data_IF_160282386646
#
_entry.id   IF_160282386646
#
_cell.length_a   1.000
_cell.length_b   1.000
_cell.length_c   1.000
_cell.angle_alpha   90.00
_cell.angle_beta   90.00
_cell.angle_gamma   90.00
#
_symmetry.space_group_name_H-M   'P 1'
#
loop_
_entity.id
_entity.type
_entity.pdbx_description
1 polymer ?
#
# COMPACT_ATOMS: atom_id res chain seq x y z
N UNK A 1 -39.52 18.96 9.71
CA UNK A 1 -38.83 17.70 9.66
C UNK A 1 -39.76 16.82 10.71
N UNK A 2 -40.33 15.51 9.45
CA UNK A 2 -41.09 14.56 10.50
C UNK A 2 -40.53 13.55 11.21
N UNK A 3 -40.73 13.38 12.04
CA UNK A 3 -40.04 12.22 13.47
C UNK A 3 -39.81 11.05 12.38
N UNK A 4 -40.65 10.96 11.71
CA UNK A 4 -40.74 9.31 10.45
C UNK A 4 -39.28 9.98 9.53
N UNK A 5 -38.90 11.00 9.11
CA UNK A 5 -37.84 11.01 8.52
C UNK A 5 -36.66 10.74 9.16
N UNK A 6 -36.50 11.15 10.22
CA UNK A 6 -35.78 11.14 11.15
C UNK A 6 -35.43 9.53 11.42
N UNK A 7 -36.78 9.08 11.94
CA UNK A 7 -36.73 7.45 12.25
C UNK A 7 -35.52 6.62 10.96
N UNK A 8 -36.11 6.87 9.25
CA UNK A 8 -35.93 6.11 8.55
C UNK A 8 -34.52 6.61 8.32
N UNK A 9 -33.72 7.72 8.34
CA UNK A 9 -32.25 8.16 8.42
C UNK A 9 -31.43 7.15 9.59
N UNK A 10 -32.16 7.50 10.60
CA UNK A 10 -31.48 6.26 11.56
C UNK A 10 -31.77 4.63 11.37
N UNK A 11 -32.02 4.27 10.91
CA UNK A 11 -32.47 2.83 10.42
C UNK A 11 -31.36 2.52 9.94
N UNK A 12 -31.42 3.64 8.26
CA UNK A 12 -30.06 3.35 7.28
C UNK A 12 -29.03 3.46 7.57
N UNK A 13 -29.17 4.40 8.73
CA UNK A 13 -27.66 4.53 9.24
C UNK A 13 -26.96 3.69 9.72
N UNK A 14 -27.60 2.98 11.15
CA UNK A 14 -27.91 1.88 11.77
C UNK A 14 -27.22 0.66 10.90
N UNK A 15 -27.73 0.53 9.75
CA UNK A 15 -27.97 -0.52 8.86
C UNK A 15 -26.33 -0.46 8.21
N UNK A 16 -25.62 0.36 7.87
CA UNK A 16 -24.59 0.34 7.45
C UNK A 16 -23.29 -0.20 8.47
N UNK A 17 -23.46 -0.23 9.90
CA UNK A 17 -22.88 -0.43 10.78
C UNK A 17 -22.81 -1.69 10.90
N UNK A 18 -24.30 -2.41 9.97
CA UNK A 18 -24.34 -4.19 9.88
C UNK A 18 -23.45 -4.56 9.04
N UNK A 19 -23.56 -3.74 8.01
CA UNK A 19 -23.14 -4.81 6.68
C UNK A 19 -21.95 -4.51 6.40
N UNK A 20 -21.45 -3.32 7.52
CA UNK A 20 -19.39 -2.39 6.82
C UNK A 20 -19.10 -2.81 7.61
N UNK A 21 -17.53 -3.65 7.83
CA UNK A 21 -16.47 -4.21 8.10
C UNK A 21 -15.67 -2.95 9.07
N UNK A 22 -15.62 -1.79 8.56
CA UNK A 22 -15.10 -0.59 8.59
C UNK A 22 -15.57 0.11 9.84
N UNK A 23 -16.67 -0.12 10.08
CA UNK A 23 -17.43 0.30 11.13
C UNK A 23 -17.43 -0.75 12.53
N UNK A 24 -16.54 -1.51 12.50
CA UNK A 24 -16.64 -2.57 13.47
C UNK A 24 -15.33 -2.17 14.69
N UNK A 25 -15.40 -3.24 15.85
CA UNK A 25 -14.87 -3.41 16.49
C UNK A 25 -12.95 -3.75 15.69
N UNK A 26 -12.93 -4.20 14.70
CA UNK A 26 -11.86 -5.19 14.17
C UNK A 26 -11.56 -4.26 12.74
N UNK A 27 -11.53 -2.84 13.07
CA UNK A 27 -11.35 -1.62 11.58
C UNK A 27 -10.04 -1.37 11.72
N UNK A 28 -9.14 -2.08 12.17
CA UNK A 28 -7.52 -2.11 12.29
C UNK A 28 -7.00 -3.31 12.30
N UNK A 29 -7.89 -4.19 11.81
CA UNK A 29 -7.29 -5.50 11.53
C UNK A 29 -6.39 -5.68 9.81
N UNK A 30 -5.59 -5.20 10.31
CA UNK A 30 -4.58 -5.70 8.87
C UNK A 30 -4.95 -6.52 8.06
N UNK A 31 -5.68 -8.01 8.31
CA UNK A 31 -5.99 -8.66 6.92
C UNK A 31 -7.00 -8.72 5.98
N UNK A 32 -7.35 -6.98 6.42
CA UNK A 32 -8.11 -6.50 5.59
C UNK A 32 -8.22 -5.55 4.91
N UNK A 33 -6.29 -5.11 5.18
CA UNK A 33 -6.03 -4.04 4.26
C UNK A 33 -6.13 -4.35 2.87
N UNK A 34 -6.12 -2.94 1.89
CA UNK A 34 -5.95 -3.10 0.57
C UNK A 34 -4.93 -4.07 0.14
N UNK A 35 -3.42 -3.85 0.92
CA UNK A 35 -2.85 -5.07 1.14
C UNK A 35 -2.02 -5.28 2.34
N UNK A 36 -2.88 -6.76 3.04
CA UNK A 36 -2.65 -6.82 4.18
C UNK A 36 -0.95 -6.59 4.34
N UNK A 37 -0.81 -6.64 5.36
CA UNK A 37 1.11 -6.40 5.96
C UNK A 37 1.06 -8.11 6.44
N UNK A 38 2.25 -8.69 5.51
CA UNK A 38 2.57 -10.12 6.29
C UNK A 38 3.26 -10.02 7.95
N UNK A 39 2.56 -10.96 8.31
CA UNK A 39 3.12 -10.97 10.38
C UNK A 39 4.63 -10.03 10.34
N UNK A 40 5.47 -9.89 9.39
CA UNK A 40 6.76 -9.57 10.12
C UNK A 40 6.87 -7.93 9.71
N UNK A 41 5.97 -7.51 8.60
CA UNK A 41 5.73 -6.31 7.81
C UNK A 41 4.83 -5.53 9.01
N UNK A 42 4.86 -5.78 9.95
CA UNK A 42 4.76 -4.64 11.13
C UNK A 42 5.89 -3.88 11.67
N UNK A 43 6.72 -3.31 10.66
CA UNK A 43 7.40 -1.97 10.88
C UNK A 43 7.29 -1.51 11.98
N UNK A 44 7.83 -0.67 12.94
CA UNK A 44 7.97 0.26 13.54
C UNK A 44 6.36 1.32 13.24
N UNK A 45 7.23 1.88 11.79
CA UNK A 45 6.36 3.27 11.26
C UNK A 45 4.82 2.54 11.29
N UNK A 46 4.55 1.21 10.87
CA UNK A 46 3.14 1.04 11.09
C UNK A 46 2.13 0.39 12.36
N UNK A 47 2.98 0.73 13.30
CA UNK A 47 2.82 -0.06 14.34
C UNK A 47 2.55 1.63 15.11
N UNK A 48 3.12 2.93 14.89
CA UNK A 48 3.77 4.04 15.08
C UNK A 48 2.16 4.58 14.72
N UNK A 49 1.53 4.25 13.39
CA UNK A 49 0.09 4.56 12.75
C UNK A 49 -0.61 4.08 13.40
N UNK A 50 -0.90 3.08 13.70
CA UNK A 50 -2.00 2.06 14.60
C UNK A 50 -2.25 2.82 15.62
N UNK A 51 -1.10 3.15 16.36
CA UNK A 51 -1.18 3.57 18.05
C UNK A 51 -1.46 5.02 18.09
N UNK A 52 -1.37 5.70 17.37
CA UNK A 52 -1.93 7.49 16.98
C UNK A 52 -3.45 6.99 16.43
N UNK A 53 -4.11 6.47 15.67
CA UNK A 53 -5.26 5.96 15.37
C UNK A 53 -6.00 5.49 16.35
N UNK A 54 -5.41 4.64 17.41
CA UNK A 54 -6.24 4.39 18.27
C UNK A 54 -6.31 5.39 19.74
N UNK A 55 -4.94 6.30 20.22
CA UNK A 55 -5.10 7.32 20.62
C UNK A 55 -5.91 8.57 20.03
N UNK A 56 -6.69 8.46 18.51
CA UNK A 56 -7.17 9.37 18.07
C UNK A 56 -8.94 9.32 18.62
N UNK A 57 -9.03 7.73 18.58
CA UNK A 57 -10.29 7.17 18.80
C UNK A 57 -10.53 7.50 20.44
N UNK A 58 -9.38 7.21 21.31
CA UNK A 58 -10.01 7.63 22.79
C UNK A 58 -9.90 8.97 22.98
N UNK A 59 -9.22 9.77 22.05
CA UNK A 59 -9.37 11.25 22.29
C UNK A 59 -10.72 11.79 21.84
N UNK A 60 -11.54 11.20 20.68
CA UNK A 60 -12.92 11.04 20.01
C UNK A 60 -13.86 10.66 20.89
N UNK A 61 -13.43 9.69 21.44
CA UNK A 61 -14.46 9.07 22.85
C UNK A 61 -14.73 9.88 23.74
N UNK A 62 -13.92 10.85 24.39
CA UNK A 62 -13.62 11.52 25.44
C UNK A 62 -14.48 13.25 24.89
N UNK A 63 -14.25 13.36 24.02
CA UNK A 63 -15.10 14.40 23.24
C UNK A 63 -16.89 13.84 23.05
N UNK A 64 -17.14 13.19 22.56
CA UNK A 64 -18.14 12.82 22.63
C UNK A 64 -18.85 12.71 24.19
N UNK A 65 -18.30 12.17 25.04
CA UNK A 65 -19.02 12.29 26.62
C UNK A 65 -19.27 13.47 26.87
N UNK A 66 -17.79 14.81 26.51
CA UNK A 66 -17.92 16.46 26.77
C UNK A 66 -19.44 16.54 26.54
N UNK A 67 -19.57 16.22 25.13
CA UNK A 67 -21.15 16.78 24.34
C UNK A 67 -22.21 16.33 24.88
N UNK A 68 -22.42 14.59 25.53
CA UNK A 68 -23.09 13.95 26.24
C UNK A 68 -23.66 14.96 27.73
N UNK A 69 -22.88 15.77 28.57
CA UNK A 69 -22.93 16.08 29.37
C UNK A 69 -23.80 17.41 29.50
N UNK A 70 -23.18 17.97 28.08
CA UNK A 70 -23.77 19.24 27.55
C UNK A 70 -25.06 19.24 27.30
N UNK A 71 -25.93 17.94 26.15
CA UNK A 71 -26.69 17.90 26.04
C UNK A 71 -28.05 17.68 26.62
N UNK A 72 -27.35 16.45 27.93
CA UNK A 72 -27.81 16.54 29.78
C UNK A 72 -28.55 18.09 30.20
N UNK A 73 -27.95 19.11 29.58
CA UNK A 73 -28.02 20.22 30.46
C UNK A 73 -29.69 20.68 30.32
N UNK A 74 -30.11 21.11 31.47
CA UNK A 74 -31.44 21.33 31.81
C UNK A 74 -31.92 23.27 31.26
N UNK A 75 -30.50 23.61 30.51
CA UNK A 75 -30.67 24.80 29.75
C UNK A 75 -30.75 24.45 28.19
N UNK A 76 -31.59 24.79 27.82
CA UNK A 76 -31.65 24.64 26.23
C UNK A 76 -30.58 25.23 25.17
N UNK A 77 -30.21 26.63 25.79
CA UNK A 77 -29.19 27.13 24.59
C UNK A 77 -28.01 26.72 25.17
N UNK A 78 -27.56 26.23 26.22
CA UNK A 78 -26.46 25.05 26.31
C UNK A 78 -26.14 23.79 25.18
N UNK A 79 -27.50 23.57 25.23
CA UNK A 79 -27.69 22.22 24.37
C UNK A 79 -27.67 22.38 22.85
N UNK A 80 -28.83 23.65 22.40
CA UNK A 80 -28.70 23.82 21.49
C UNK A 80 -27.19 24.32 20.99
N UNK A 81 -26.69 25.32 21.30
CA UNK A 81 -24.93 25.60 21.29
C UNK A 81 -24.40 23.97 21.06
N UNK A 82 -24.63 23.21 21.67
CA UNK A 82 -23.85 21.85 22.00
C UNK A 82 -24.57 21.22 20.33
N UNK A 83 -25.39 20.99 19.83
CA UNK A 83 -25.51 20.38 19.05
C UNK A 83 -25.15 21.29 17.58
N UNK A 84 -25.55 22.67 17.38
CA UNK A 84 -24.58 23.43 16.25
C UNK A 84 -23.29 22.69 16.03
N UNK A 85 -22.61 23.24 17.37
CA UNK A 85 -20.94 22.74 17.33
C UNK A 85 -20.68 21.34 16.87
N UNK A 86 -21.72 20.48 17.06
CA UNK A 86 -21.95 18.85 16.86
C UNK A 86 -21.76 18.98 14.92
N UNK A 87 -22.90 19.55 14.37
CA UNK A 87 -23.42 19.69 13.33
C UNK A 87 -22.00 20.72 12.52
N UNK A 88 -21.00 21.36 13.19
CA UNK A 88 -20.12 21.91 12.75
C UNK A 88 -19.18 21.01 12.30
N UNK A 89 -18.62 19.87 13.42
CA UNK A 89 -18.03 18.52 13.73
C UNK A 89 -18.22 17.71 12.33
N UNK A 90 -19.56 17.66 12.35
CA UNK A 90 -20.51 16.58 11.15
C UNK A 90 -19.48 17.12 9.72
N UNK A 91 -19.63 18.63 9.31
CA UNK A 91 -19.28 19.24 7.87
C UNK A 91 -17.67 19.08 8.14
N UNK A 92 -16.93 19.40 9.08
CA UNK A 92 -15.57 18.97 8.71
C UNK A 92 -15.28 17.88 8.78
N UNK A 93 -15.70 16.65 9.35
CA UNK A 93 -15.41 15.59 9.06
C UNK A 93 -16.05 14.92 7.88
N UNK A 94 -17.09 15.03 6.96
CA UNK A 94 -17.41 14.76 5.62
C UNK A 94 -16.76 15.19 4.95
N UNK A 95 -16.16 16.91 4.91
CA UNK A 95 -15.27 17.53 4.00
C UNK A 95 -13.89 16.89 4.09
N UNK A 96 -13.32 16.25 5.47
CA UNK A 96 -12.20 15.73 5.58
C UNK A 96 -11.97 13.98 4.77
N UNK A 97 -13.38 13.39 4.99
CA UNK A 97 -13.93 12.57 4.95
C UNK A 97 -13.25 12.28 2.72
N UNK A 98 -14.38 13.24 2.15
CA UNK A 98 -14.06 14.06 0.59
C UNK A 98 -12.98 14.11 -0.03
N UNK A 99 -12.29 14.73 0.93
CA UNK A 99 -10.75 15.37 0.22
C UNK A 99 -10.08 14.14 0.83
N UNK A 100 -9.98 12.73 0.96
CA UNK A 100 -8.94 11.84 1.30
C UNK A 100 -8.79 11.28 0.04
N UNK A 101 -7.34 11.13 -0.51
CA UNK A 101 -7.08 10.84 -1.48
C UNK A 101 -7.58 9.24 -1.85
N UNK A 102 -7.64 8.56 -0.92
CA UNK A 102 -7.93 7.11 -1.22
C UNK A 102 -9.78 7.06 -2.09
N UNK A 103 -9.50 7.27 -3.20
CA UNK A 103 -10.72 8.08 -4.01
C UNK A 103 -10.63 6.57 -5.00
N UNK A 104 -11.91 6.28 -5.75
CA UNK A 104 -12.26 5.75 -7.06
C UNK A 104 -11.06 6.09 -8.49
N UNK A 105 -10.49 7.65 -8.46
CA UNK A 105 -9.64 8.12 -8.72
C UNK A 105 -8.15 8.24 -8.39
N UNK A 106 -7.84 7.25 -7.37
CA UNK A 106 -6.66 7.25 -6.64
C UNK A 106 -5.33 7.19 -7.67
N UNK A 107 -4.72 8.41 -7.44
CA UNK A 107 -3.45 8.42 -8.30
C UNK A 107 -2.34 7.13 -8.42
N UNK A 108 -2.58 5.94 -9.42
CA UNK A 108 -1.43 4.90 -9.05
C UNK A 108 -0.31 5.60 -9.42
N UNK A 109 0.43 6.00 -8.80
CA UNK A 109 1.94 6.17 -9.27
C UNK A 109 2.83 5.31 -10.05
N UNK A 110 3.66 5.80 -10.90
CA UNK A 110 4.11 5.02 -12.31
C UNK A 110 5.50 4.35 -11.62
N UNK A 111 5.75 2.74 -10.81
CA UNK A 111 6.52 2.72 -9.88
C UNK A 111 7.76 2.23 -10.65
N UNK A 112 8.72 3.26 -10.27
CA UNK A 112 9.96 2.64 -10.94
C UNK A 112 10.99 2.25 -10.29
N UNK A 113 10.96 1.55 -8.99
CA UNK A 113 11.71 1.37 -8.23
C UNK A 113 11.30 0.23 -6.83
N UNK A 114 12.12 -0.18 -6.70
CA UNK A 114 11.35 -1.19 -5.31
C UNK A 114 11.28 -0.30 -3.89
N UNK A 115 12.45 0.76 -3.81
CA UNK A 115 11.99 1.95 -3.12
C UNK A 115 10.27 3.10 -3.22
N UNK A 116 10.64 3.02 -4.52
CA UNK A 116 9.09 3.51 -4.86
C UNK A 116 8.23 2.91 -4.17
N UNK A 117 7.81 1.34 -4.95
CA UNK A 117 7.21 0.46 -4.50
C UNK A 117 7.19 0.42 -2.98
N UNK A 118 7.97 0.38 -2.16
CA UNK A 118 7.99 0.18 -0.57
C UNK A 118 7.22 1.70 -0.05
N UNK A 119 7.58 3.10 -0.59
CA UNK A 119 7.04 3.91 0.04
C UNK A 119 5.71 4.63 -0.63
N UNK A 120 5.64 3.78 -1.91
CA UNK A 120 4.05 3.44 -2.39
C UNK A 120 3.18 2.49 -1.24
N UNK A 121 3.38 1.57 -0.84
CA UNK A 121 2.63 0.76 0.01
C UNK A 121 2.82 1.07 1.84
N UNK A 122 3.95 1.54 1.98
CA UNK A 122 3.68 2.26 3.32
C UNK A 122 2.25 3.84 2.97
N UNK A 123 2.84 4.49 2.04
CA UNK A 123 1.68 5.86 1.74
C UNK A 123 0.12 4.99 1.72
N UNK A 124 -0.13 4.04 1.38
CA UNK A 124 -1.41 3.69 0.92
C UNK A 124 -1.61 3.13 2.56
N UNK A 125 -1.14 2.08 3.47
CA UNK A 125 -1.45 2.30 4.94
C UNK A 125 -1.66 3.21 5.73
N UNK A 126 -0.77 4.36 5.16
CA UNK A 126 -1.32 5.79 6.03
C UNK A 126 -2.75 6.22 5.85
N UNK A 127 -2.82 6.26 4.19
CA UNK A 127 -3.81 6.75 3.64
C UNK A 127 -5.26 5.64 3.98
N UNK A 128 -5.13 4.59 3.79
CA UNK A 128 -5.95 3.82 4.09
C UNK A 128 -6.54 3.83 5.93
N UNK A 129 -5.31 3.77 6.66
CA UNK A 129 -5.86 4.37 7.81
C UNK A 129 -6.38 5.28 8.66
N UNK A 130 -5.85 5.93 7.89
CA UNK A 130 -6.77 7.93 7.89
C UNK A 130 -8.23 7.39 7.19
N UNK A 131 -8.47 6.90 5.77
CA UNK A 131 -9.64 6.76 5.37
C UNK A 131 -10.75 5.92 6.37
N UNK A 132 -10.05 5.13 6.77
CA UNK A 132 -11.03 3.85 7.74
C UNK A 132 -11.57 5.02 9.15
N UNK A 133 -10.27 5.41 9.84
CA UNK A 133 -10.39 6.31 10.71
C UNK A 133 -11.56 7.58 10.42
N UNK A 134 -11.36 8.14 9.24
CA UNK A 134 -12.71 9.14 9.04
C UNK A 134 -13.96 8.64 8.63
N UNK A 135 -14.31 7.44 8.18
CA UNK A 135 -15.70 6.75 8.42
C UNK A 135 -16.07 6.32 9.75
N UNK A 136 -15.19 6.17 10.21
CA UNK A 136 -15.46 5.59 12.05
C UNK A 136 -16.21 6.88 13.03
N UNK A 137 -14.99 7.74 12.77
CA UNK A 137 -15.31 9.40 13.32
C UNK A 137 -16.78 9.98 12.79
N UNK A 138 -17.10 10.03 11.29
CA UNK A 138 -17.65 10.45 10.92
C UNK A 138 -19.41 9.61 11.25
N UNK A 139 -19.41 8.43 11.24
CA UNK A 139 -19.96 7.65 11.19
C UNK A 139 -21.03 8.04 12.83
N UNK A 140 -19.89 7.88 13.88
CA UNK A 140 -20.00 8.04 15.06
C UNK A 140 -20.71 8.95 15.93
N UNK A 141 -20.32 10.50 14.37
CA UNK A 141 -20.88 11.78 15.31
C UNK A 141 -22.35 11.98 14.26
N UNK A 142 -22.17 11.45 13.44
CA UNK A 142 -23.47 11.42 13.39
C UNK A 142 -24.66 10.62 13.80
N UNK A 143 -24.75 9.22 14.37
CA UNK A 143 -25.28 8.46 15.41
C UNK A 143 -25.49 9.40 16.41
N UNK A 144 -24.50 10.14 17.49
CA UNK A 144 -24.84 11.23 18.06
C UNK A 144 -26.06 12.15 17.57
N UNK A 145 -25.43 12.91 16.54
CA UNK A 145 -26.49 13.98 16.34
C UNK A 145 -27.62 13.65 15.87
N UNK A 146 -28.24 12.04 15.51
CA UNK A 146 -29.35 11.46 15.21
C UNK A 146 -30.10 11.88 16.57
N UNK A 147 -29.41 10.50 17.51
CA UNK A 147 -30.30 10.51 18.89
C UNK A 147 -30.70 12.23 19.53
N UNK A 148 -29.16 12.87 19.15
CA UNK A 148 -29.71 14.15 20.08
C UNK A 148 -30.85 15.32 18.92
N UNK A 149 -31.07 15.26 17.83
CA UNK A 149 -32.54 15.67 17.00
C UNK A 149 -33.53 14.95 17.59
N UNK A 150 -33.64 13.64 17.41
CA UNK A 150 -34.98 12.94 18.07
C UNK A 150 -35.20 13.40 19.39
N UNK A 151 -34.56 13.75 20.00
CA UNK A 151 -34.52 13.71 21.46
C UNK A 151 -35.78 15.28 21.91
N UNK A 152 -34.64 16.48 20.50
CA UNK A 152 -35.20 17.72 20.43
C UNK A 152 -36.44 17.90 19.90
N UNK A 153 -36.70 16.80 18.55
CA UNK A 153 -37.78 17.15 18.03
C UNK A 153 -39.05 16.77 18.74
N UNK A 154 -38.68 15.74 19.65
CA UNK A 154 -39.84 15.16 20.60
C UNK A 154 -40.61 16.28 21.87
N UNK A 155 -38.91 16.81 22.00
CA UNK A 155 -39.23 18.15 23.14
C UNK A 155 -40.10 19.13 22.33
N UNK A 156 -39.95 19.21 20.96
CA UNK A 156 -41.39 20.22 20.26
C UNK A 156 -42.45 20.33 20.24
N UNK A 157 -42.94 18.90 20.29
CA UNK A 157 -44.49 18.49 20.17
C UNK A 157 -45.25 19.37 20.81
N UNK A 158 -45.16 19.74 21.90
CA UNK A 158 -46.05 20.47 22.41
C UNK A 158 -46.60 21.60 22.41
N UNK A 159 -45.30 23.03 21.96
CA UNK A 159 -45.00 24.68 21.49
C UNK A 159 -44.09 24.74 21.13
N UNK A 160 -44.03 24.46 19.74
CA UNK A 160 -42.85 24.47 18.68
C UNK A 160 -42.76 26.26 18.48
N UNK A 161 -41.44 26.97 18.99
CA UNK A 161 -40.92 27.91 18.46
C UNK A 161 -40.76 27.53 16.42
N UNK A 162 -41.43 28.45 16.03
CA UNK A 162 -40.83 28.32 14.61
C UNK A 162 -39.60 28.16 14.39
N UNK A 163 -38.81 29.10 14.96
CA UNK A 163 -37.28 29.23 14.52
C UNK A 163 -36.45 27.83 15.00
N UNK A 164 -36.98 27.72 16.39
CA UNK A 164 -35.89 26.24 15.96
C UNK A 164 -36.48 24.93 15.47
N UNK A 165 -37.58 25.29 14.89
CA UNK A 165 -37.96 23.87 14.15
C UNK A 165 -36.87 24.07 12.84
N UNK A 166 -37.06 25.67 12.28
CA UNK A 166 -36.57 25.63 10.71
C UNK A 166 -34.76 25.17 11.27
N UNK A 167 -34.52 25.67 12.10
CA UNK A 167 -33.22 25.22 12.38
C UNK A 167 -33.06 23.73 12.63
N UNK A 168 -33.73 23.17 13.04
CA UNK A 168 -33.55 21.68 13.19
C UNK A 168 -33.72 20.93 11.56
N UNK A 169 -34.46 21.63 10.68
CA UNK A 169 -34.80 21.52 9.58
C UNK A 169 -33.95 21.72 8.89
N UNK A 170 -32.75 22.23 9.31
CA UNK A 170 -31.31 22.85 8.38
C UNK A 170 -30.15 21.97 8.87
N UNK A 171 -30.52 21.58 10.19
CA UNK A 171 -29.22 20.24 10.65
C UNK A 171 -30.08 18.94 10.20
N UNK A 172 -31.56 18.18 9.89
CA UNK A 172 -31.10 17.23 9.55
C UNK A 172 -31.55 17.68 7.87
N UNK A 173 -31.15 18.32 7.07
CA UNK A 173 -30.81 18.76 5.28
C UNK A 173 -29.38 18.13 5.73
N UNK A 174 -28.53 18.63 6.71
CA UNK A 174 -26.83 18.43 6.63
C UNK A 174 -26.49 17.11 6.97
N UNK A 175 -27.51 16.04 8.03
CA UNK A 175 -27.13 15.24 8.18
C UNK A 175 -27.16 14.22 7.11
N UNK A 176 -28.41 14.41 6.51
CA UNK A 176 -28.58 13.15 5.33
C UNK A 176 -27.58 13.25 4.11
N UNK A 177 -27.56 14.66 4.24
CA UNK A 177 -26.19 15.24 2.99
C UNK A 177 -24.38 14.23 3.93
N UNK A 178 -24.22 14.66 5.08
CA UNK A 178 -23.35 13.47 5.62
C UNK A 178 -23.37 12.29 5.32
N UNK A 179 -24.29 11.56 6.18
CA UNK A 179 -24.73 10.13 5.65
C UNK A 179 -24.73 9.34 4.34
N UNK A 180 -24.97 10.22 3.11
CA UNK A 180 -25.15 10.17 2.02
C UNK A 180 -23.35 10.25 1.62
N UNK A 181 -22.50 10.88 1.63
CA UNK A 181 -21.17 10.81 1.82
C UNK A 181 -20.39 9.63 2.36
N UNK A 182 -21.08 9.57 3.05
CA UNK A 182 -20.58 8.66 4.36
C UNK A 182 -20.97 7.18 3.69
N UNK A 183 -22.06 6.93 3.28
CA UNK A 183 -22.39 6.03 2.92
C UNK A 183 -21.98 5.69 1.18
N UNK A 184 -21.64 6.88 0.42
CA UNK A 184 -21.10 6.63 -0.74
C UNK A 184 -19.74 5.69 -0.51
N UNK A 185 -18.95 6.55 0.42
CA UNK A 185 -17.81 6.38 0.66
C UNK A 185 -17.10 4.75 1.23
N UNK A 186 -18.51 4.12 1.98
CA UNK A 186 -18.44 2.77 2.35
C UNK A 186 -18.34 1.91 0.99
N UNK A 187 -19.37 2.22 0.38
CA UNK A 187 -19.40 1.06 -0.57
C UNK A 187 -18.75 1.48 -1.84
N UNK A 188 -18.06 2.46 -2.37
CA UNK A 188 -16.65 3.06 -3.58
C UNK A 188 -15.56 2.20 -2.99
N UNK A 189 -15.41 1.89 -1.60
CA UNK A 189 -14.03 1.20 -0.88
C UNK A 189 -13.64 -0.30 -1.10
N UNK A 190 -14.60 -1.17 -1.61
CA UNK A 190 -14.34 -2.30 -1.85
C UNK A 190 -13.64 -2.15 -3.48
N UNK A 191 -14.30 -1.30 -4.10
CA UNK A 191 -13.84 -0.77 -5.93
C UNK A 191 -12.67 -0.66 -5.59
N UNK A 192 -12.17 0.76 -4.74
CA UNK A 192 -10.92 0.90 -4.65
C UNK A 192 -9.70 -0.22 -4.07
N UNK A 193 -9.93 -1.05 -3.56
CA UNK A 193 -9.65 -2.03 -2.89
C UNK A 193 -9.21 -3.00 -3.85
N UNK A 194 -10.10 -3.63 -4.94
CA UNK A 194 -9.43 -4.13 -6.02
C UNK A 194 -8.47 -3.63 -7.02
N UNK A 195 -8.84 -2.47 -7.54
CA UNK A 195 -8.23 -1.54 -8.60
C UNK A 195 -6.88 -1.63 -7.85
N UNK A 196 -6.67 -1.02 -6.82
CA UNK A 196 -4.95 -0.82 -6.40
C UNK A 196 -4.26 -2.43 -5.96
N UNK A 197 -5.16 -3.67 -5.46
CA UNK A 197 -4.51 -5.26 -5.62
C UNK A 197 -4.47 -5.29 -6.74
N UNK A 198 -5.39 -5.19 -8.03
CA UNK A 198 -4.96 -5.78 -9.52
C UNK A 198 -3.51 -4.56 -9.93
N UNK A 199 -3.74 -3.39 -9.77
CA UNK A 199 -2.51 -2.64 -10.19
C UNK A 199 -1.30 -3.31 -9.20
N UNK A 200 -1.20 -3.85 -7.81
CA UNK A 200 0.28 -4.05 -7.29
C UNK A 200 0.31 -6.01 -7.87
N UNK A 201 -0.91 -6.35 -8.53
CA UNK A 201 -0.54 -7.56 -9.05
C UNK A 201 -0.10 -7.84 -10.48
N UNK A 202 -0.34 -6.66 -11.06
CA UNK A 202 0.10 -6.99 -12.53
C UNK A 202 2.04 -6.41 -12.47
N UNK A 203 2.29 -5.14 -11.47
CA UNK A 203 3.13 -4.39 -11.33
C UNK A 203 3.89 -5.70 -10.92
N UNK A 204 3.90 -6.66 -10.02
CA UNK A 204 4.37 -7.57 -10.03
C UNK A 204 4.57 -9.29 -11.03
N UNK A 205 3.68 -9.07 -11.14
CA UNK A 205 3.92 -10.42 -12.91
C UNK A 205 4.45 -9.56 -14.01
N UNK A 206 4.80 -8.06 -14.10
CA UNK A 206 5.76 -7.44 -14.95
C UNK A 206 7.22 -7.46 -14.03
N UNK A 207 7.32 -7.45 -13.17
CA UNK A 207 8.77 -8.16 -12.51
C UNK A 207 9.24 -9.72 -12.52
N UNK A 208 7.97 -10.60 -12.36
CA UNK A 208 8.40 -11.66 -12.61
C UNK A 208 8.78 -12.02 -14.40
N UNK A 209 7.65 -11.79 -14.94
CA UNK A 209 8.01 -11.64 -16.77
C UNK A 209 9.28 -11.20 -17.09
N UNK A 210 10.13 -10.49 -16.51
CA UNK A 210 11.48 -9.81 -17.15
C UNK A 210 12.66 -10.56 -16.46
N UNK A 211 12.27 -11.47 -15.34
CA UNK A 211 13.09 -11.94 -14.00
C UNK A 211 13.14 -13.17 -15.52
N UNK A 212 12.16 -13.89 -15.65
CA UNK A 212 11.93 -15.05 -15.90
C UNK A 212 12.93 -15.25 -17.70
N UNK A 213 12.45 -13.91 -18.58
CA UNK A 213 13.43 -13.60 -19.57
C UNK A 213 14.22 -13.82 -19.44
N UNK A 214 15.45 -13.10 -17.93
CA UNK A 214 16.75 -13.00 -18.27
C UNK A 214 17.19 -14.81 -17.83
N UNK A 215 16.45 -15.00 -16.76
CA UNK A 215 17.00 -16.63 -16.47
C UNK A 215 16.82 -17.44 -17.70
N UNK A 216 15.38 -16.82 -19.04
CA UNK A 216 16.05 -18.17 -20.29
C UNK A 216 17.14 -17.64 -20.98
N UNK A 217 17.73 -16.24 -21.06
CA UNK A 217 18.94 -16.35 -21.39
C UNK A 217 20.40 -16.69 -20.89
N UNK A 218 19.91 -16.97 -19.43
CA UNK A 218 21.03 -17.26 -18.40
C UNK A 218 20.95 -18.56 -19.23
N UNK A 219 19.96 -19.55 -18.92
CA UNK A 219 20.01 -21.04 -19.57
C UNK A 219 20.91 -21.49 -21.04
N UNK A 220 20.02 -20.50 -21.71
CA UNK A 220 20.87 -20.76 -23.12
C UNK A 220 22.36 -20.93 -23.33
N UNK A 221 22.51 -19.90 -22.46
CA UNK A 221 24.15 -20.06 -22.32
C UNK A 221 24.90 -21.46 -21.36
N UNK A 222 24.19 -21.54 -20.75
CA UNK A 222 24.45 -22.71 -19.94
C UNK A 222 24.26 -23.98 -20.95
N UNK A 223 23.47 -23.62 -21.72
CA UNK A 223 22.99 -25.08 -22.63
C UNK A 223 24.15 -24.94 -23.66
N UNK A 224 24.77 -24.14 -24.05
CA UNK A 224 25.56 -24.14 -25.13
C UNK A 224 26.88 -24.15 -24.66
N UNK A 225 27.57 -24.24 -23.35
CA UNK A 225 28.45 -25.05 -22.28
C UNK A 225 28.20 -26.57 -22.60
N UNK A 226 26.71 -27.06 -22.01
CA UNK A 226 26.52 -28.63 -21.93
C UNK A 226 27.23 -29.08 -23.72
N UNK A 227 26.58 -27.98 -24.37
CA UNK A 227 26.48 -29.10 -25.56
C UNK A 227 28.31 -28.66 -25.86
N UNK A 228 29.22 -27.86 -25.85
CA UNK A 228 30.81 -27.94 -25.95
C UNK A 228 31.51 -29.32 -25.09
N UNK A 229 30.98 -28.77 -23.62
CA UNK A 229 31.76 -30.10 -22.92
C UNK A 229 30.80 -31.35 -23.56
N UNK A 230 30.26 -31.82 -24.09
CA UNK A 230 29.38 -33.23 -24.49
C UNK A 230 30.51 -33.57 -26.26
N UNK A 231 31.21 -32.50 -26.62
CA UNK A 231 31.86 -32.62 -27.83
C UNK A 231 33.59 -33.08 -27.26
N UNK A 232 34.13 -33.54 -26.09
CA UNK A 232 34.59 -34.17 -25.60
C UNK A 232 36.35 -32.35 -24.85
N UNK A 233 35.91 -31.79 -24.79
CA UNK A 233 36.32 -30.74 -24.40
C UNK A 233 36.06 -30.67 -22.66
N UNK A 234 37.15 -31.26 -22.14
CA UNK A 234 37.11 -31.68 -20.40
C UNK A 234 37.24 -30.24 -19.93
N UNK A 235 37.91 -29.29 -20.47
CA UNK A 235 38.26 -27.66 -19.79
C UNK A 235 36.94 -27.07 -19.88
N UNK A 236 35.15 -27.29 -20.23
CA UNK A 236 34.27 -26.82 -20.02
C UNK A 236 33.29 -28.13 -19.13
N UNK A 237 33.61 -28.88 -18.40
CA UNK A 237 32.90 -29.66 -17.63
C UNK A 237 32.43 -29.33 -16.65
N UNK A 238 33.28 -28.85 -15.79
CA UNK A 238 33.07 -27.82 -14.53
C UNK A 238 32.61 -26.62 -14.67
N UNK A 239 32.65 -25.98 -15.41
CA UNK A 239 31.87 -25.11 -16.30
C UNK A 239 30.46 -24.79 -16.00
N UNK A 240 30.47 -26.05 -17.16
CA UNK A 240 28.85 -26.72 -17.33
C UNK A 240 28.29 -26.90 -16.08
N UNK A 241 29.13 -27.77 -15.19
CA UNK A 241 28.37 -28.03 -13.68
C UNK A 241 27.78 -26.76 -13.10
N UNK A 242 28.41 -25.68 -12.84
CA UNK A 242 28.68 -24.58 -11.69
C UNK A 242 27.67 -23.89 -12.55
N UNK A 243 27.37 -23.53 -14.46
CA UNK A 243 26.62 -22.73 -14.92
C UNK A 243 24.96 -23.56 -14.74
N UNK A 244 24.81 -24.60 -14.29
CA UNK A 244 23.62 -25.62 -14.40
C UNK A 244 23.19 -25.34 -12.99
N UNK A 245 24.65 -25.47 -11.71
CA UNK A 245 23.77 -24.96 -10.26
C UNK A 245 23.20 -23.94 -10.44
N UNK A 246 23.83 -22.83 -11.24
CA UNK A 246 23.42 -21.26 -10.75
C UNK A 246 22.19 -21.19 -11.06
N UNK A 247 21.75 -21.78 -12.50
CA UNK A 247 20.74 -22.03 -13.16
C UNK A 247 19.29 -22.75 -12.05
N UNK A 248 19.84 -23.97 -11.24
CA UNK A 248 18.42 -24.29 -10.98
C UNK A 248 18.62 -23.36 -9.44
N UNK A 249 19.51 -23.00 -8.69
CA UNK A 249 19.69 -21.97 -7.27
C UNK A 249 18.27 -20.88 -7.86
N UNK A 250 19.27 -20.10 -8.66
CA UNK A 250 17.74 -19.08 -9.42
C UNK A 250 16.47 -19.40 -9.27
N UNK A 251 16.55 -20.30 -10.26
CA UNK A 251 14.67 -20.77 -10.79
C UNK A 251 14.01 -21.11 -9.35
N UNK A 252 14.65 -21.99 -8.50
CA UNK A 252 14.31 -22.35 -7.30
C UNK A 252 13.94 -21.24 -6.70
N UNK A 253 15.14 -19.99 -6.02
CA UNK A 253 14.78 -19.45 -5.40
C UNK A 253 13.73 -18.04 -6.02
N UNK A 254 13.67 -18.25 -7.51
CA UNK A 254 12.21 -17.37 -8.09
C UNK A 254 10.74 -18.09 -7.97
N UNK A 255 10.87 -18.70 -7.87
CA UNK A 255 9.52 -19.82 -8.16
C UNK A 255 9.15 -19.43 -6.27
N UNK A 256 10.03 -19.56 -5.26
CA UNK A 256 9.91 -19.35 -4.13
C UNK A 256 9.28 -17.82 -3.73
N UNK A 257 9.91 -17.00 -4.51
CA UNK A 257 9.28 -15.59 -4.24
C UNK A 257 8.39 -15.23 -4.91
N UNK A 258 8.64 -15.72 -5.99
CA UNK A 258 7.00 -15.20 -6.85
C UNK A 258 5.49 -15.88 -6.61
N UNK A 259 5.69 -17.29 -6.38
CA UNK A 259 4.61 -18.10 -5.49
C UNK A 259 4.26 -17.82 -4.36
N UNK A 260 5.42 -17.31 -3.41
CA UNK A 260 5.11 -17.17 -1.72
C UNK A 260 5.80 -15.77 -1.29
N UNK A 261 6.40 -15.25 -1.93
CA UNK A 261 6.87 -14.38 -1.29
C UNK A 261 6.24 -12.40 -1.11
N UNK A 262 7.15 -12.10 -0.30
CA UNK A 262 6.88 -10.87 -0.06
C UNK A 262 7.47 -9.55 -0.29
N UNK A 263 7.00 -8.36 -0.30
CA UNK A 263 8.25 -7.31 -0.51
C UNK A 263 9.61 -7.08 0.20
N UNK A 264 9.33 -7.70 1.78
CA UNK A 264 10.77 -7.50 2.20
C UNK A 264 11.57 -8.61 1.99
N UNK A 265 10.81 -9.98 1.90
CA UNK A 265 12.08 -11.20 0.94
C UNK A 265 12.59 -10.62 -0.01
N UNK A 266 12.48 -9.32 -0.68
CA UNK A 266 13.00 -8.97 -1.97
C UNK A 266 14.45 -8.62 -1.76
N UNK A 267 14.74 -8.09 -0.71
CA UNK A 267 16.23 -8.00 -0.24
C UNK A 267 16.61 -9.30 0.02
N UNK A 268 16.66 -10.21 0.55
CA UNK A 268 16.67 -11.46 0.90
C UNK A 268 17.27 -12.63 -0.31
N UNK A 269 15.75 -12.47 -1.15
CA UNK A 269 15.61 -12.93 -2.79
C UNK A 269 16.73 -12.11 -3.54
N UNK A 270 17.38 -11.05 -3.88
CA UNK A 270 18.35 -10.42 -4.21
C UNK A 270 19.57 -10.84 -3.41
N UNK A 271 19.79 -11.11 -2.02
CA UNK A 271 21.27 -11.04 -1.48
C UNK A 271 21.45 -12.74 -1.66
N UNK A 272 20.29 -13.64 -1.70
CA UNK A 272 20.37 -15.39 -2.23
C UNK A 272 21.19 -15.01 -3.84
N UNK A 273 20.29 -14.47 -4.70
CA UNK A 273 20.50 -14.68 -6.14
C UNK A 273 21.93 -13.98 -6.15
N UNK A 274 22.25 -12.73 -5.60
CA UNK A 274 23.99 -12.27 -5.85
C UNK A 274 24.74 -13.38 -5.01
N UNK A 275 25.06 -13.42 -4.40
CA UNK A 275 25.43 -14.63 -3.65
C UNK A 275 25.76 -15.81 -4.61
N UNK A 276 24.29 -16.64 -5.13
CA UNK A 276 24.72 -17.70 -6.03
C UNK A 276 25.59 -17.09 -7.12
N UNK A 277 25.17 -16.01 -7.69
CA UNK A 277 26.10 -15.36 -8.92
C UNK A 277 27.46 -15.50 -8.42
N UNK A 278 27.99 -14.74 -7.56
CA UNK A 278 29.24 -14.73 -7.05
C UNK A 278 29.98 -15.72 -6.44
N UNK A 279 29.23 -16.64 -6.15
CA UNK A 279 29.37 -18.21 -6.25
C UNK A 279 30.38 -18.79 -7.32
N UNK A 280 29.36 -18.82 -8.35
CA UNK A 280 29.66 -19.07 -9.98
C UNK A 280 30.53 -18.01 -10.55
N UNK A 281 30.42 -16.97 -10.42
CA UNK A 281 31.47 -16.11 -11.03
C UNK A 281 32.97 -16.67 -10.91
N UNK A 282 33.17 -17.38 -9.75
CA UNK A 282 35.15 -17.92 -9.66
C UNK A 282 35.37 -19.02 -10.69
N UNK A 283 34.41 -19.54 -10.99
CA UNK A 283 34.70 -20.36 -11.80
C UNK A 283 34.62 -20.05 -13.41
N UNK A 284 33.33 -19.49 -13.63
CA UNK A 284 32.54 -18.94 -14.84
C UNK A 284 33.31 -17.92 -15.67
N UNK A 285 34.15 -17.29 -14.65
CA UNK A 285 34.99 -15.74 -15.11
C UNK A 285 36.03 -15.89 -16.04
N UNK A 286 36.72 -17.63 -15.94
CA UNK A 286 38.06 -18.28 -16.71
C UNK A 286 37.75 -18.58 -18.14
N UNK A 287 36.21 -18.59 -18.04
CA UNK A 287 35.38 -18.81 -20.13
C UNK A 287 35.12 -17.53 -20.39
N UNK A 288 36.02 -17.46 -22.10
CA UNK A 288 35.71 -15.94 -22.98
C UNK A 288 33.78 -16.40 -22.83
N UNK A 289 33.74 -14.81 -22.56
CA UNK A 289 32.35 -14.57 -23.07
C UNK A 289 30.92 -14.64 -21.32
N UNK A 290 31.63 -15.57 -20.73
CA UNK A 290 31.20 -15.74 -19.24
C UNK A 290 30.85 -14.30 -18.42
N UNK A 291 32.23 -13.95 -18.24
CA UNK A 291 31.52 -12.27 -17.05
C UNK A 291 30.71 -11.78 -18.02
N UNK A 292 30.59 -11.19 -19.30
CA UNK A 292 29.71 -10.81 -19.72
C UNK A 292 28.45 -11.09 -19.38
N UNK A 293 28.39 -12.18 -19.72
CA UNK A 293 26.50 -12.90 -19.36
C UNK A 293 26.00 -12.87 -17.94
N UNK A 294 27.42 -12.76 -16.84
CA UNK A 294 27.18 -12.50 -15.10
C UNK A 294 26.70 -11.40 -15.40
N UNK A 295 27.30 -10.29 -15.62
CA UNK A 295 27.09 -8.86 -15.73
C UNK A 295 25.78 -8.68 -16.05
N UNK A 296 25.25 -9.27 -17.36
CA UNK A 296 24.40 -8.85 -17.93
C UNK A 296 23.00 -9.43 -16.88
N UNK A 297 23.09 -10.52 -16.35
CA UNK A 297 22.49 -11.33 -15.44
C UNK A 297 22.35 -10.42 -14.10
N UNK A 298 23.35 -10.20 -13.69
CA UNK A 298 23.57 -9.47 -12.19
C UNK A 298 22.71 -7.99 -12.83
N UNK A 299 23.03 -7.68 -13.32
CA UNK A 299 22.21 -6.29 -14.14
C UNK A 299 20.74 -6.54 -14.30
N UNK A 300 19.99 -7.85 -14.60
CA UNK A 300 18.67 -7.91 -14.60
C UNK A 300 18.15 -7.50 -13.03
N UNK A 301 18.56 -8.17 -12.39
CA UNK A 301 18.69 -8.55 -11.08
C UNK A 301 18.61 -7.12 -10.38
N UNK A 302 19.80 -6.17 -10.71
CA UNK A 302 19.68 -4.72 -9.85
C UNK A 302 18.60 -4.33 -10.95
N UNK A 303 18.34 -4.16 -12.17
CA UNK A 303 17.08 -3.93 -12.64
C UNK A 303 15.43 -3.68 -12.30
N UNK A 304 15.55 -5.24 -11.18
CA UNK A 304 14.10 -5.50 -10.75
C UNK A 304 14.26 -4.44 -9.57
N UNK A 305 15.22 -4.10 -8.81
CA UNK A 305 15.07 -3.01 -8.05
C UNK A 305 14.45 -2.07 -8.40
N UNK A 306 14.67 -1.54 -9.97
CA UNK A 306 14.24 -0.22 -10.62
C UNK A 306 12.97 -0.45 -11.40
N UNK A 307 11.87 -1.50 -10.98
CA UNK A 307 11.43 -2.08 -11.52
C UNK A 307 11.53 -1.95 -13.54
N UNK A 308 12.78 -1.99 -13.63
CA UNK A 308 13.31 -2.31 -14.78
C UNK A 308 13.45 -0.41 -15.62
N UNK A 309 13.30 0.35 -15.02
CA UNK A 309 12.94 1.35 -15.78
C UNK A 309 14.38 2.55 -16.03
N UNK A 310 15.44 2.79 -15.02
CA UNK A 310 16.43 3.04 -14.91
C UNK A 310 16.72 2.84 -15.73
N UNK A 311 16.96 1.83 -16.43
CA UNK A 311 18.12 1.09 -17.64
C UNK A 311 17.30 1.24 -18.86
N UNK A 312 16.04 1.28 -18.99
CA UNK A 312 15.12 1.90 -20.00
C UNK A 312 15.75 3.12 -20.31
N UNK A 313 15.40 4.27 -19.57
CA UNK A 313 15.67 5.24 -19.48
C UNK A 313 16.83 5.72 -19.74
N UNK A 314 17.80 5.14 -19.00
CA UNK A 314 19.48 5.21 -19.82
C UNK A 314 19.11 4.92 -21.35
N UNK A 315 19.01 3.52 -21.43
CA UNK A 315 19.22 2.80 -22.97
C UNK A 315 18.66 4.09 -23.72
N UNK A 316 17.58 4.93 -23.89
CA UNK A 316 16.46 5.58 -24.20
C UNK A 316 17.21 7.01 -24.57
N UNK A 317 18.34 7.26 -23.32
CA UNK A 317 19.04 8.64 -23.46
C UNK A 317 20.53 8.17 -23.92
N UNK A 318 20.98 7.28 -23.97
CA UNK A 318 22.69 7.00 -24.40
C UNK A 318 22.58 6.46 -25.10
N UNK A 319 22.12 5.74 -25.65
CA UNK A 319 22.00 4.22 -26.56
C UNK A 319 22.17 2.67 -25.93
N UNK A 320 22.71 3.00 -24.50
CA UNK A 320 23.67 2.14 -23.22
C UNK A 320 22.62 2.07 -22.19
N UNK A 321 22.55 0.78 -21.73
CA UNK A 321 21.30 0.38 -20.48
C UNK A 321 22.72 1.16 -19.42
N UNK A 322 22.89 1.74 -18.20
CA UNK A 322 22.98 2.83 -17.26
C UNK A 322 24.28 1.79 -16.89
N UNK A 323 24.35 0.33 -16.70
CA UNK A 323 25.02 -0.50 -16.11
C UNK A 323 25.84 -1.55 -16.85
N UNK A 324 25.88 -1.00 -18.29
CA UNK A 324 26.29 -1.61 -19.53
C UNK A 324 27.77 -0.90 -19.37
N UNK A 325 29.03 -1.26 -19.40
CA UNK A 325 30.32 -0.58 -19.37
C UNK A 325 30.76 -1.26 -20.98
N UNK A 326 31.25 -1.05 -21.73
CA UNK A 326 31.73 -0.76 -22.90
C UNK A 326 32.73 -2.05 -22.61
N UNK A 327 32.56 -3.31 -23.58
CA UNK A 327 33.65 -4.28 -23.16
C UNK A 327 35.53 -4.23 -23.66
N UNK A 328 36.23 -3.85 -22.76
CA UNK A 328 37.28 -3.79 -23.11
C UNK A 328 38.07 -3.34 -21.55
N UNK A 329 38.77 -5.12 -21.12
CA UNK A 329 39.83 -5.24 -20.09
C UNK A 329 39.74 -3.88 -18.92
N UNK A 330 39.23 -3.87 -18.06
CA UNK A 330 38.88 -3.05 -16.40
C UNK A 330 38.09 -3.12 -16.04
N UNK A 331 37.59 -4.54 -16.19
CA UNK A 331 36.41 -5.37 -15.62
C UNK A 331 36.24 -5.52 -14.26
N UNK A 332 37.31 -5.91 -13.10
CA UNK A 332 37.67 -6.15 -11.83
C UNK A 332 37.54 -5.08 -11.07
N UNK A 333 38.57 -3.68 -11.64
CA UNK A 333 38.20 -2.31 -10.57
C UNK A 333 37.52 -2.13 -11.14
N UNK A 334 36.34 -1.92 -12.01
CA UNK A 334 35.23 -1.27 -12.05
C UNK A 334 34.01 -2.07 -11.29
N UNK A 335 33.76 -3.21 -10.93
CA UNK A 335 33.05 -4.07 -10.06
C UNK A 335 33.89 -3.34 -8.72
N UNK A 336 34.74 -3.35 -8.36
CA UNK A 336 35.10 -2.99 -7.16
C UNK A 336 34.59 -1.52 -7.15
N UNK A 337 34.61 -0.82 -7.79
CA UNK A 337 33.54 0.74 -7.78
C UNK A 337 32.28 0.63 -7.94
N UNK A 338 31.80 -0.49 -8.48
CA UNK A 338 30.20 -0.38 -8.71
C UNK A 338 29.93 -1.15 -7.32
N UNK A 339 30.97 -2.16 -6.32
CA UNK A 339 30.30 -2.65 -5.27
C UNK A 339 30.47 -1.21 -3.91
N UNK A 340 31.79 -0.30 -4.51
CA UNK A 340 31.72 0.77 -3.43
C UNK A 340 29.82 1.94 -3.92
N UNK A 341 30.13 2.48 -5.29
CA UNK A 341 28.49 2.76 -5.53
C UNK A 341 27.32 2.20 -5.21
N UNK A 342 27.32 0.49 -4.57
CA UNK A 342 26.29 -0.06 -4.51
C UNK A 342 25.99 0.31 -2.64
N UNK A 343 27.07 0.39 -2.14
CA UNK A 343 27.50 0.38 -0.78
C UNK A 343 27.04 1.88 -0.05
N UNK A 344 27.59 3.00 -1.46
CA UNK A 344 26.83 4.42 -1.27
C UNK A 344 25.51 4.76 -0.92
N UNK A 345 24.58 3.65 -2.05
CA UNK A 345 23.35 3.96 -2.59
C UNK A 345 22.28 3.47 -0.95
N UNK A 346 23.24 2.38 -0.20
CA UNK A 346 22.39 1.92 1.29
C UNK A 346 22.77 3.55 2.09
N UNK A 347 21.79 4.14 2.49
CA UNK A 347 22.16 5.12 3.87
C UNK A 347 22.62 3.91 4.99
N UNK A 348 23.58 4.08 5.38
CA UNK A 348 24.09 3.68 6.70
C UNK A 348 23.29 3.51 7.65
N UNK A 349 22.71 2.51 8.26
CA UNK A 349 21.78 2.65 9.41
C UNK A 349 23.36 2.15 10.68
#
# INVERSE_FOLDING_TARGET
MKLEDLAQLRDKHLELQKTSRLLSRNRYDTKHFIYPPKSFEFSEKLGTYLNFSKEADAYEMKLQQKWEVRFQSNDPAVANKALKELMDKIKFEQKTLEESPLSLDFPLPRINSLEQFTHFIYSLYREEINFRMGIYVLHTTITKALNQLEIRQKQLADDADPALQMQLDGYFVSLNEAHEALSKRINDYPLIKITIENYITDLMRSVQSKFEKALAKLKLKIDDLSLKNSKGDENYSKVSQEGQTLYKELLARSKCFFENGSLEKINGFKQDCLAYIQAAKSELKNHRGWAEALNNFTYVLLSMLSFFIVNTVSYCATGQFRFLPKPKTDSLVKLEQFQSSVQELTPGI
#
